data_IF_338449884673
#
_entry.id   IF_338449884673
#
_cell.length_a   1.000
_cell.length_b   1.000
_cell.length_c   1.000
_cell.angle_alpha   90.00
_cell.angle_beta   90.00
_cell.angle_gamma   90.00
#
_symmetry.space_group_name_H-M   'P 1'
#
loop_
_entity.id
_entity.type
_entity.pdbx_description
1 polymer ?
#
# COMPACT_ATOMS: atom_id res chain seq x y z
N UNK A 1 -21.34 12.82 9.09
CA UNK A 1 -22.20 13.46 8.07
C UNK A 1 -22.51 12.44 6.94
N UNK A 2 -23.67 12.52 5.87
CA UNK A 2 -24.56 11.71 5.15
C UNK A 2 -23.79 11.97 3.68
N UNK A 3 -23.68 10.43 2.99
CA UNK A 3 -23.59 10.65 1.86
C UNK A 3 -24.56 9.66 0.88
N UNK A 4 -25.70 10.17 -0.41
CA UNK A 4 -26.00 9.40 -0.12
C UNK A 4 -27.20 8.56 1.02
N UNK A 5 -27.44 7.51 1.17
CA UNK A 5 -27.80 6.92 2.45
C UNK A 5 -26.54 5.94 3.54
N UNK A 6 -25.65 6.67 2.86
CA UNK A 6 -24.64 5.57 4.13
C UNK A 6 -24.29 7.30 5.00
N UNK A 7 -24.10 6.34 6.19
CA UNK A 7 -23.35 7.68 7.56
C UNK A 7 -22.07 7.58 7.21
N UNK A 8 -21.40 8.71 6.86
CA UNK A 8 -19.61 8.72 7.05
C UNK A 8 -19.62 9.32 8.98
N UNK A 9 -19.18 8.47 9.70
CA UNK A 9 -18.66 8.24 11.18
C UNK A 9 -17.87 9.73 11.43
N UNK A 10 -18.31 10.54 12.21
CA UNK A 10 -17.28 11.82 12.89
C UNK A 10 -16.28 10.70 13.42
N UNK A 11 -15.34 10.35 12.93
CA UNK A 11 -13.90 9.75 13.84
C UNK A 11 -13.21 9.46 12.13
N UNK A 12 -11.64 9.23 12.91
CA UNK A 12 -10.70 9.29 11.89
C UNK A 12 -10.29 7.59 12.11
N UNK A 13 -8.92 7.53 10.79
CA UNK A 13 -8.14 6.09 10.42
C UNK A 13 -6.85 6.95 10.67
N UNK A 14 -6.36 5.92 12.06
CA UNK A 14 -5.14 5.97 12.81
C UNK A 14 -4.02 5.38 12.36
N UNK A 15 -3.14 6.20 11.08
CA UNK A 15 -1.61 5.70 10.79
C UNK A 15 -0.60 5.70 11.25
N UNK A 16 0.53 5.25 10.74
CA UNK A 16 2.00 4.80 11.26
C UNK A 16 3.04 5.54 10.57
N UNK A 17 3.82 5.45 10.93
CA UNK A 17 5.04 6.05 10.09
C UNK A 17 5.79 4.80 10.09
N UNK A 18 6.01 4.77 8.84
CA UNK A 18 6.90 3.45 9.08
C UNK A 18 8.17 3.53 7.78
N UNK A 19 8.76 2.47 7.28
CA UNK A 19 9.51 2.57 6.38
C UNK A 19 9.05 1.74 5.15
N UNK A 20 9.58 2.44 3.80
CA UNK A 20 9.08 1.48 2.44
C UNK A 20 10.07 2.49 1.22
N UNK A 21 10.14 0.73 0.69
CA UNK A 21 10.88 0.98 -0.60
C UNK A 21 10.19 0.59 -1.85
N UNK A 22 10.49 0.91 -2.70
CA UNK A 22 9.52 0.78 -4.07
C UNK A 22 10.19 -0.11 -4.90
N UNK A 23 9.91 -1.02 -6.14
CA UNK A 23 10.91 -1.96 -6.44
C UNK A 23 10.42 -2.04 -7.93
N UNK A 24 10.85 -1.75 -9.12
CA UNK A 24 10.86 -1.93 -10.48
C UNK A 24 11.10 -3.37 -11.02
N UNK A 25 10.22 -3.98 -11.23
CA UNK A 25 10.24 -5.60 -11.64
C UNK A 25 9.78 -5.98 -13.09
N UNK A 26 10.93 -6.62 -13.85
CA UNK A 26 10.74 -6.54 -14.83
C UNK A 26 10.78 -7.84 -15.61
N UNK A 27 10.04 -8.34 -16.65
CA UNK A 27 10.27 -10.05 -17.28
C UNK A 27 9.80 -9.84 -18.51
N UNK A 28 9.77 -11.52 -19.20
CA UNK A 28 9.66 -11.24 -20.65
C UNK A 28 8.31 -10.94 -21.03
N UNK A 29 7.35 -11.56 -20.25
CA UNK A 29 5.67 -10.88 -20.21
C UNK A 29 5.05 -10.61 -19.09
N UNK A 30 3.71 -10.48 -19.33
CA UNK A 30 2.59 -10.38 -18.27
C UNK A 30 2.70 -11.57 -17.97
N UNK A 31 3.02 -13.10 -18.55
CA UNK A 31 2.99 -14.10 -17.54
C UNK A 31 3.66 -14.80 -16.86
N UNK A 32 5.08 -14.25 -16.80
CA UNK A 32 6.05 -14.45 -15.96
C UNK A 32 6.35 -13.16 -14.66
N UNK A 33 5.90 -11.60 -15.30
CA UNK A 33 5.73 -10.71 -14.61
C UNK A 33 4.70 -11.25 -13.66
N UNK A 34 3.84 -11.54 -13.53
CA UNK A 34 2.56 -12.05 -12.78
C UNK A 34 2.83 -12.78 -11.62
N UNK A 35 3.53 -14.34 -12.28
CA UNK A 35 3.90 -15.52 -11.11
C UNK A 35 4.90 -14.91 -10.13
N UNK A 36 6.08 -14.06 -10.65
CA UNK A 36 7.05 -12.98 -10.12
C UNK A 36 6.36 -12.77 -9.17
N UNK A 37 5.42 -11.34 -9.28
CA UNK A 37 4.82 -10.56 -8.38
C UNK A 37 3.73 -11.04 -7.44
N UNK A 38 3.26 -12.34 -8.05
CA UNK A 38 2.51 -12.99 -6.71
C UNK A 38 3.23 -13.69 -5.80
N UNK A 39 4.00 -14.23 -6.36
CA UNK A 39 4.96 -14.75 -5.32
C UNK A 39 5.76 -13.99 -4.44
N UNK A 40 6.14 -12.72 -5.30
CA UNK A 40 7.29 -12.02 -4.04
C UNK A 40 6.05 -11.04 -3.30
N UNK A 41 4.92 -10.76 -3.87
CA UNK A 41 3.64 -10.35 -2.49
C UNK A 41 3.16 -11.22 -1.97
N UNK A 42 3.64 -12.88 -1.92
CA UNK A 42 2.25 -13.22 -1.04
C UNK A 42 3.34 -13.24 0.44
N UNK A 43 2.22 -13.68 1.30
CA UNK A 43 2.97 -13.46 3.07
C UNK A 43 2.74 -11.98 3.13
N UNK A 44 2.34 -11.17 2.63
CA UNK A 44 2.76 -9.83 2.89
C UNK A 44 1.99 -8.65 3.91
N UNK A 45 0.52 -9.39 4.02
CA UNK A 45 -0.22 -8.17 4.38
C UNK A 45 -0.23 -7.98 6.17
N UNK A 46 0.49 -8.19 6.68
CA UNK A 46 1.05 -7.28 8.15
C UNK A 46 2.30 -7.41 8.67
N UNK A 47 2.82 -6.26 9.00
CA UNK A 47 4.13 -6.74 9.54
C UNK A 47 4.23 -7.24 11.01
N UNK A 48 2.65 -7.36 11.67
CA UNK A 48 2.49 -7.52 12.88
C UNK A 48 3.57 -9.41 12.74
N UNK A 49 2.83 -10.18 12.11
CA UNK A 49 3.46 -11.46 11.70
C UNK A 49 3.90 -11.99 10.16
N UNK A 50 3.41 -11.10 9.32
CA UNK A 50 4.86 -10.89 7.88
C UNK A 50 6.26 -10.55 8.26
N UNK A 51 7.00 -10.62 7.66
CA UNK A 51 8.29 -10.23 7.52
C UNK A 51 8.07 -8.91 7.16
N UNK A 52 7.22 -8.69 6.19
CA UNK A 52 7.11 -7.13 5.33
C UNK A 52 5.41 -6.85 5.17
N UNK A 53 5.07 -5.74 4.98
CA UNK A 53 3.77 -5.42 4.59
C UNK A 53 4.19 -5.16 2.52
N UNK A 54 3.23 -5.77 1.76
CA UNK A 54 3.83 -5.78 0.67
C UNK A 54 2.32 -5.89 -0.93
N UNK A 55 3.01 -5.60 -1.69
CA UNK A 55 1.69 -5.21 -2.62
C UNK A 55 2.30 -4.44 -3.89
N UNK A 56 1.40 -4.69 -4.89
CA UNK A 56 1.71 -4.52 -6.33
C UNK A 56 1.41 -3.06 -6.25
N UNK A 57 1.80 -1.76 -6.82
CA UNK A 57 1.59 -0.87 -6.65
C UNK A 57 0.79 -0.50 -8.10
N UNK A 58 1.62 -0.71 -9.41
CA UNK A 58 1.45 -0.30 -10.74
C UNK A 58 1.71 -1.51 -11.58
N UNK A 59 0.20 -2.61 -11.41
CA UNK A 59 0.67 -3.46 -12.57
C UNK A 59 1.50 -3.98 -13.89
N UNK A 60 1.33 -2.46 -14.39
CA UNK A 60 1.91 -2.35 -15.85
C UNK A 60 2.74 -1.40 -15.90
N UNK A 61 3.71 -1.26 -16.51
CA UNK A 61 4.36 0.23 -17.11
C UNK A 61 4.97 0.43 -18.16
N UNK A 62 4.24 1.03 -18.87
CA UNK A 62 4.53 1.29 -20.46
C UNK A 62 5.86 0.91 -21.08
N UNK A 63 6.82 1.73 -20.89
CA UNK A 63 7.78 1.93 -21.01
C UNK A 63 9.19 1.65 -19.84
N UNK A 64 9.63 0.66 -19.67
CA UNK A 64 10.20 0.01 -18.78
C UNK A 64 12.06 0.35 -19.21
N UNK A 65 13.03 -0.14 -17.68
CA UNK A 65 14.16 0.39 -17.94
C UNK A 65 15.06 -0.10 -18.79
N UNK A 66 14.56 -1.61 -19.13
CA UNK A 66 15.13 -2.65 -20.33
C UNK A 66 14.39 -2.85 -21.48
N UNK A 67 12.89 -2.29 -21.50
CA UNK A 67 12.25 -1.99 -22.44
C UNK A 67 10.79 -3.50 -22.55
N UNK A 68 11.00 -4.06 -21.11
CA UNK A 68 10.43 -5.24 -21.10
C UNK A 68 8.87 -5.10 -20.17
N UNK A 69 8.20 -6.18 -19.83
CA UNK A 69 7.14 -6.12 -19.24
C UNK A 69 7.52 -5.64 -17.69
N UNK A 70 6.64 -4.85 -17.30
CA UNK A 70 7.26 -4.24 -15.86
C UNK A 70 5.83 -3.89 -14.91
N UNK A 71 6.48 -3.89 -13.70
CA UNK A 71 5.24 -3.66 -13.00
C UNK A 71 6.03 -2.74 -11.65
N UNK A 72 5.33 -1.86 -10.80
CA UNK A 72 5.80 -1.33 -9.71
C UNK A 72 5.46 -2.41 -8.50
N UNK A 73 6.34 -2.82 -7.46
CA UNK A 73 5.71 -2.97 -5.96
C UNK A 73 6.85 -2.43 -4.99
N UNK A 74 5.19 -1.70 -3.85
CA UNK A 74 5.57 -1.15 -2.84
C UNK A 74 6.16 -2.12 -1.80
N UNK A 75 6.67 -2.45 -0.42
CA UNK A 75 6.89 -2.95 0.38
C UNK A 75 7.14 -1.95 1.47
N UNK A 76 6.72 -2.63 2.64
CA UNK A 76 6.82 -1.74 3.74
C UNK A 76 7.43 -2.90 4.87
N UNK A 77 8.34 -1.97 6.19
CA UNK A 77 8.66 -2.75 7.01
C UNK A 77 8.58 -1.68 8.28
N UNK A 78 8.71 -2.24 10.01
CA UNK A 78 8.64 -1.22 10.90
C UNK A 78 10.14 -0.50 10.64
N UNK A 79 11.31 -1.00 10.11
CA UNK A 79 12.78 -0.44 10.08
C UNK A 79 13.46 -0.74 8.80
N UNK A 80 14.58 0.35 8.31
CA UNK A 80 15.04 -0.08 7.61
C UNK A 80 15.98 -1.22 7.18
N UNK A 81 16.25 -1.80 8.67
CA UNK A 81 16.83 -3.01 8.39
C UNK A 81 16.04 -4.21 8.07
N UNK A 82 14.68 -4.29 9.21
CA UNK A 82 13.83 -5.13 8.74
C UNK A 82 13.69 -5.22 7.82
N UNK A 83 13.25 -4.22 6.92
CA UNK A 83 12.46 -3.80 5.18
C UNK A 83 13.73 -4.72 4.17
N UNK A 84 14.92 -4.31 4.53
CA UNK A 84 16.12 -4.58 3.68
C UNK A 84 16.33 -5.91 3.89
N UNK A 85 16.17 -6.70 5.22
CA UNK A 85 16.07 -8.52 5.23
C UNK A 85 14.84 -8.77 4.84
N UNK A 86 13.83 -8.29 4.61
CA UNK A 86 12.50 -9.39 3.87
C UNK A 86 12.47 -8.71 2.75
N UNK A 87 13.10 -8.04 1.84
CA UNK A 87 13.17 -7.93 0.66
C UNK A 87 14.21 -8.41 -0.39
N UNK A 88 15.45 -8.57 0.41
CA UNK A 88 16.80 -9.05 0.19
C UNK A 88 16.09 -10.67 0.05
N UNK A 89 15.19 -11.61 0.86
CA UNK A 89 14.94 -12.78 1.03
C UNK A 89 13.71 -13.13 -0.06
N UNK A 90 12.72 -12.25 -0.19
CA UNK A 90 12.02 -12.31 -1.06
C UNK A 90 12.37 -11.86 -2.45
N UNK A 91 13.08 -11.28 -3.15
CA UNK A 91 13.82 -11.11 -3.82
C UNK A 91 14.58 -12.19 -4.63
N UNK A 92 15.54 -12.98 -3.44
CA UNK A 92 16.18 -13.78 -3.88
C UNK A 92 15.49 -15.58 -3.74
N UNK A 93 14.46 -15.88 -3.20
CA UNK A 93 14.00 -16.46 -3.44
C UNK A 93 12.14 -16.52 -4.01
N UNK A 94 11.51 -15.27 -4.72
CA UNK A 94 10.79 -15.31 -5.24
C UNK A 94 11.10 -14.53 -6.94
N UNK A 95 11.95 -13.80 -6.88
CA UNK A 95 12.32 -13.44 -8.04
C UNK A 95 13.42 -13.77 -8.65
N UNK A 96 14.95 -13.82 -8.31
CA UNK A 96 15.67 -14.72 -8.49
C UNK A 96 15.04 -16.01 -9.57
N UNK A 97 14.42 -16.42 -8.48
CA UNK A 97 13.88 -17.86 -9.36
C UNK A 97 13.16 -18.03 -10.02
N UNK A 98 12.14 -17.26 -10.71
CA UNK A 98 11.20 -16.84 -11.34
C UNK A 98 11.94 -16.30 -12.45
N UNK A 99 11.57 -16.74 -13.71
CA UNK A 99 11.98 -17.15 -14.97
C UNK A 99 12.29 -15.63 -15.25
N UNK A 100 12.76 -15.20 -15.90
CA UNK A 100 13.20 -14.34 -17.01
C UNK A 100 13.08 -12.72 -15.70
N UNK A 101 12.76 -12.61 -15.08
CA UNK A 101 13.22 -11.53 -13.66
C UNK A 101 14.01 -10.54 -13.54
N UNK A 102 14.14 -9.79 -13.44
CA UNK A 102 14.83 -8.55 -13.23
C UNK A 102 14.93 -7.75 -12.21
N UNK A 103 15.63 -6.99 -11.41
CA UNK A 103 15.19 -6.18 -10.19
C UNK A 103 15.95 -4.58 -10.18
N UNK A 104 15.13 -3.96 -10.27
CA UNK A 104 15.64 -2.35 -10.09
C UNK A 104 15.15 -1.58 -9.07
N UNK A 105 15.60 -0.54 -8.88
CA UNK A 105 15.31 0.67 -7.64
C UNK A 105 14.45 1.70 -8.28
N UNK A 106 13.17 1.50 -7.67
CA UNK A 106 12.25 1.89 -8.09
C UNK A 106 12.12 3.51 -7.28
N UNK A 107 13.12 3.77 -6.73
CA UNK A 107 13.41 5.53 -6.84
C UNK A 107 13.87 6.30 -7.75
N UNK A 108 14.54 5.48 -8.48
CA UNK A 108 15.13 6.35 -9.65
C UNK A 108 15.17 6.41 -11.03
N UNK A 109 13.92 6.00 -11.20
CA UNK A 109 13.12 5.50 -12.59
C UNK A 109 13.55 6.40 -13.47
N UNK A 110 14.00 6.28 -14.77
CA UNK A 110 13.54 7.05 -15.78
C UNK A 110 12.75 6.41 -16.75
N UNK A 111 11.85 6.89 -17.54
CA UNK A 111 10.98 6.41 -18.72
C UNK A 111 9.57 6.93 -18.16
N UNK A 112 8.35 6.71 -18.71
CA UNK A 112 7.29 7.39 -18.58
C UNK A 112 6.36 6.79 -17.52
N UNK A 113 7.38 7.12 -16.59
CA UNK A 113 7.07 6.72 -15.06
C UNK A 113 5.98 6.95 -14.68
N UNK A 114 4.58 7.12 -14.01
CA UNK A 114 3.42 7.31 -13.26
C UNK A 114 3.60 8.17 -11.93
N UNK A 115 4.94 7.93 -11.73
CA UNK A 115 5.82 8.64 -10.55
C UNK A 115 6.58 9.65 -10.52
N UNK A 116 7.08 10.73 -9.86
CA UNK A 116 7.71 11.68 -9.79
C UNK A 116 9.74 11.00 -8.99
N UNK A 117 10.59 11.65 -10.10
CA UNK A 117 11.48 10.87 -9.02
C UNK A 117 11.97 11.50 -8.53
N UNK A 118 11.94 10.48 -7.34
CA UNK A 118 12.46 10.85 -6.06
C UNK A 118 13.70 11.27 -5.60
N UNK A 119 14.26 12.14 -5.02
CA UNK A 119 16.27 12.34 -5.01
C UNK A 119 16.73 11.23 -4.04
N UNK A 120 17.59 10.19 -4.69
CA UNK A 120 18.10 9.28 -3.93
C UNK A 120 18.97 9.86 -2.37
N UNK A 121 19.34 11.21 -2.43
CA UNK A 121 20.39 11.83 -1.72
C UNK A 121 19.41 12.73 -0.73
N UNK A 122 17.89 12.50 -1.04
CA UNK A 122 17.21 13.25 0.46
C UNK A 122 17.28 12.45 1.67
N UNK A 123 17.14 13.52 2.54
CA UNK A 123 17.74 13.18 4.24
C UNK A 123 17.16 12.21 4.42
N UNK A 124 16.25 11.42 4.31
CA UNK A 124 15.00 10.21 4.65
C UNK A 124 15.45 9.22 3.66
N UNK A 125 16.15 9.33 2.82
CA UNK A 125 16.49 8.41 2.02
C UNK A 125 17.75 7.30 2.94
N UNK A 126 17.72 5.95 2.70
CA UNK A 126 18.82 4.77 2.92
C UNK A 126 18.99 4.03 1.75
N UNK A 127 19.92 3.71 1.72
CA UNK A 127 20.54 2.26 0.56
C UNK A 127 19.86 1.07 1.36
N UNK A 128 19.21 0.35 0.90
CA UNK A 128 18.87 -1.13 0.97
C UNK A 128 20.17 -1.81 -0.21
N UNK A 129 21.13 -2.64 0.30
CA UNK A 129 22.11 -3.08 0.06
C UNK A 129 21.44 -4.81 -0.67
N UNK A 130 20.72 -4.43 -1.82
CA UNK A 130 19.91 -5.82 -2.21
C UNK A 130 20.64 -6.43 -3.18
N UNK A 131 21.12 -5.97 -4.32
CA UNK A 131 22.04 -7.10 -5.46
C UNK A 131 23.54 -7.32 -4.68
N UNK A 132 23.84 -6.47 -3.56
CA UNK A 132 25.14 -6.35 -3.11
C UNK A 132 25.14 -7.78 -1.90
N UNK A 133 24.02 -8.10 -1.39
CA UNK A 133 23.79 -9.10 -0.77
C UNK A 133 23.36 -10.14 -1.82
N UNK A 134 22.72 -10.15 -2.40
CA UNK A 134 21.76 -11.63 -3.85
C UNK A 134 23.37 -12.12 -4.39
N UNK A 135 24.01 -10.87 -4.67
CA UNK A 135 25.60 -11.75 -5.50
C UNK A 135 26.20 -13.12 -5.83
N UNK A 136 26.27 -12.97 -3.97
CA UNK A 136 26.91 -14.32 -3.88
C UNK A 136 26.36 -15.69 -4.41
N UNK A 137 24.85 -15.88 -4.44
CA UNK A 137 24.65 -16.56 -5.37
C UNK A 137 25.38 -17.03 -6.41
N UNK A 138 25.95 -16.05 -6.98
CA UNK A 138 27.22 -16.19 -7.87
C UNK A 138 28.38 -17.02 -8.09
N UNK A 139 28.49 -17.45 -6.83
CA UNK A 139 29.60 -18.62 -6.03
C UNK A 139 31.01 -17.64 -6.94
N UNK A 140 31.35 -16.47 -7.21
CA UNK A 140 32.68 -15.72 -7.55
C UNK A 140 31.93 -15.19 -9.08
N UNK A 141 31.31 -16.12 -9.70
CA UNK A 141 31.00 -15.81 -11.28
C UNK A 141 30.01 -14.56 -11.30
N UNK A 142 29.21 -13.56 -10.68
CA UNK A 142 28.86 -12.92 -10.64
C UNK A 142 29.77 -11.94 -11.60
N UNK A 143 29.36 -10.86 -12.65
CA UNK A 143 29.77 -9.57 -13.02
C UNK A 143 28.72 -8.08 -12.32
N UNK A 144 29.77 -7.03 -11.94
CA UNK A 144 29.00 -5.74 -12.05
C UNK A 144 29.48 -5.21 -13.48
N UNK A 145 28.34 -4.21 -13.46
CA UNK A 145 27.93 -3.14 -14.28
C UNK A 145 27.60 -2.22 -14.32
N UNK A 146 28.09 -0.83 -14.96
CA UNK A 146 27.35 0.31 -14.51
C UNK A 146 26.83 0.67 -15.88
N UNK A 147 25.21 0.94 -15.77
CA UNK A 147 24.67 1.62 -16.67
C UNK A 147 23.77 2.92 -16.13
N UNK A 148 24.56 4.29 -17.08
CA UNK A 148 23.57 5.09 -16.17
C UNK A 148 24.98 5.53 -14.81
N UNK A 149 23.64 5.94 -14.28
CA UNK A 149 23.84 6.28 -12.44
C UNK A 149 24.07 4.86 -11.65
N UNK A 150 23.48 3.75 -12.52
CA UNK A 150 22.56 2.43 -11.79
C UNK A 150 24.21 1.27 -11.71
N UNK A 151 24.39 1.15 -10.53
CA UNK A 151 24.79 -0.19 -10.44
C UNK A 151 24.41 -1.70 -10.37
N UNK A 152 24.02 -2.39 -11.22
CA UNK A 152 24.10 -3.44 -11.50
C UNK A 152 24.52 -5.08 -11.08
N UNK A 153 24.14 -5.62 -10.52
CA UNK A 153 24.85 -7.05 -10.52
C UNK A 153 24.26 -8.11 -11.68
N UNK A 154 24.77 -8.98 -12.67
CA UNK A 154 24.57 -10.25 -13.29
C UNK A 154 25.11 -11.30 -13.14
N UNK A 155 24.15 -12.16 -12.69
CA UNK A 155 24.37 -12.98 -11.93
C UNK A 155 23.96 -14.92 -12.41
N UNK A 156 25.18 -15.36 -12.73
CA UNK A 156 24.55 -16.22 -13.86
C UNK A 156 23.73 -17.34 -13.18
N UNK A 157 22.65 -17.78 -13.39
CA UNK A 157 21.88 -18.86 -13.15
C UNK A 157 21.38 -19.67 -14.46
N UNK A 158 20.71 -20.73 -14.10
CA UNK A 158 20.28 -21.66 -14.92
C UNK A 158 19.99 -21.40 -16.62
N UNK A 159 19.09 -20.36 -16.52
CA UNK A 159 18.20 -19.71 -17.47
C UNK A 159 19.33 -18.92 -18.35
N UNK A 160 20.74 -18.03 -17.61
CA UNK A 160 21.19 -16.98 -18.38
C UNK A 160 22.06 -16.33 -16.84
N UNK A 161 21.45 -15.19 -16.96
CA UNK A 161 21.56 -13.73 -15.90
C UNK A 161 19.98 -13.60 -15.33
N UNK A 162 20.62 -13.57 -13.87
CA UNK A 162 19.64 -12.71 -13.39
C UNK A 162 19.93 -11.21 -12.83
N UNK A 163 19.63 -9.98 -13.21
CA UNK A 163 19.63 -8.65 -13.07
C UNK A 163 19.56 -8.34 -11.81
N UNK A 164 20.10 -7.45 -11.17
CA UNK A 164 19.20 -7.02 -9.81
C UNK A 164 20.27 -5.57 -9.56
N UNK A 165 19.80 -4.61 -9.20
CA UNK A 165 20.23 -3.52 -8.82
C UNK A 165 21.51 -3.73 -7.45
N UNK A 166 22.59 -3.08 -7.14
CA UNK A 166 23.00 -2.98 -6.37
C UNK A 166 22.29 -2.99 -4.96
N UNK A 167 22.13 -1.82 -5.00
CA UNK A 167 21.25 -1.02 -3.88
C UNK A 167 19.53 -0.95 -4.27
N UNK A 168 18.72 -0.68 -3.14
CA UNK A 168 17.28 0.03 -3.88
C UNK A 168 17.33 0.74 -2.66
N UNK A 169 16.43 1.76 -2.66
CA UNK A 169 15.89 3.16 -1.82
C UNK A 169 15.25 2.65 -0.81
N UNK A 170 15.22 3.06 0.25
CA UNK A 170 14.48 3.27 1.42
C UNK A 170 14.20 4.35 2.09
N UNK A 171 12.80 4.87 1.97
CA UNK A 171 12.39 6.35 2.43
C UNK A 171 11.25 6.24 4.01
N UNK A 172 10.73 7.28 4.51
CA UNK A 172 9.83 7.11 5.61
C UNK A 172 8.60 7.04 4.49
N UNK A 173 7.77 6.22 5.14
CA UNK A 173 5.99 6.26 4.75
C UNK A 173 5.15 6.22 5.67
N UNK A 174 3.87 5.94 4.98
CA UNK A 174 2.83 5.87 5.98
C UNK A 174 1.81 4.24 6.34
N UNK A 175 1.67 3.82 6.92
CA UNK A 175 0.99 2.55 7.06
C UNK A 175 0.15 2.43 7.69
N UNK A 176 -0.93 1.88 7.44
CA UNK A 176 -2.36 1.58 8.38
C UNK A 176 -3.26 2.65 8.09
N UNK A 177 -3.55 3.55 7.08
CA UNK A 177 -4.81 4.19 6.80
C UNK A 177 -5.91 3.76 6.05
N UNK A 178 -6.94 3.52 6.62
CA UNK A 178 -8.20 2.29 7.05
C UNK A 178 -9.41 3.36 6.91
N UNK A 179 -10.32 2.10 6.71
CA UNK A 179 -11.73 2.68 6.55
C UNK A 179 -12.97 1.28 6.69
N UNK A 180 -13.86 1.39 7.23
CA UNK A 180 -14.49 0.26 7.60
C UNK A 180 -15.90 0.32 7.21
N UNK A 181 -16.45 -0.52 6.28
CA UNK A 181 -17.38 -0.59 5.48
C UNK A 181 -18.64 -1.34 6.33
N UNK A 182 -19.28 -0.82 6.50
CA UNK A 182 -20.63 -1.91 7.63
C UNK A 182 -22.07 -1.81 6.85
N UNK A 183 -22.10 -3.41 6.45
CA UNK A 183 -23.31 -3.37 5.04
C UNK A 183 -24.60 -4.61 6.07
N UNK A 184 -25.65 -4.44 5.57
CA UNK A 184 -26.54 -5.12 6.17
C UNK A 184 -26.62 -6.61 5.87
N UNK A 185 -25.79 -7.25 4.97
CA UNK A 185 -25.37 -8.49 4.66
C UNK A 185 -23.84 -8.32 3.64
N UNK A 186 -23.47 -9.57 3.95
CA UNK A 186 -22.13 -9.95 3.39
C UNK A 186 -21.82 -9.91 2.03
N UNK A 187 -22.73 -10.07 1.21
CA UNK A 187 -22.60 -9.94 -0.28
C UNK A 187 -22.80 -8.37 -0.57
N UNK A 188 -23.92 -7.51 -0.17
CA UNK A 188 -23.06 -6.11 -0.42
C UNK A 188 -21.91 -5.36 0.01
N UNK A 189 -21.25 -6.17 1.33
CA UNK A 189 -20.49 -5.88 1.91
C UNK A 189 -18.88 -5.75 0.87
N UNK A 190 -19.08 -6.97 0.27
CA UNK A 190 -17.82 -8.04 -0.38
C UNK A 190 -17.86 -6.94 -1.86
N UNK A 191 -18.86 -6.89 -2.15
CA UNK A 191 -19.19 -6.03 -3.41
C UNK A 191 -18.84 -4.40 -3.57
N UNK A 192 -19.28 -3.90 -2.70
CA UNK A 192 -18.28 -2.43 -2.07
C UNK A 192 -17.05 -2.66 -1.47
N UNK A 193 -16.33 -3.86 -0.59
CA UNK A 193 -15.15 -3.68 -0.65
C UNK A 193 -14.03 -3.71 -1.73
N UNK A 194 -14.79 -4.83 -2.83
CA UNK A 194 -13.99 -4.83 -4.22
C UNK A 194 -14.25 -3.61 -4.90
N UNK A 195 -15.37 -2.99 -4.62
CA UNK A 195 -15.41 -1.54 -5.77
C UNK A 195 -14.63 -0.36 -4.98
N UNK A 196 -14.18 -0.61 -3.96
CA UNK A 196 -13.20 0.01 -3.20
C UNK A 196 -11.49 -0.19 -3.67
N UNK A 197 -11.40 -1.56 -3.42
CA UNK A 197 -10.04 -2.09 -3.57
C UNK A 197 -9.90 -1.63 -5.57
N UNK A 198 -11.06 -1.81 -5.96
CA UNK A 198 -10.70 -1.46 -7.62
C UNK A 198 -10.35 -0.30 -8.12
N UNK A 199 -10.94 0.75 -7.24
CA UNK A 199 -11.13 2.46 -7.45
C UNK A 199 -9.80 2.94 -6.71
N UNK A 200 -8.78 2.08 -6.10
CA UNK A 200 -7.45 2.47 -5.15
C UNK A 200 -6.45 1.51 -6.46
N UNK A 201 -6.61 0.52 -6.59
CA UNK A 201 -5.15 -0.22 -7.68
C UNK A 201 -5.26 0.73 -8.76
N UNK A 202 -5.31 1.71 -9.02
CA UNK A 202 -5.00 2.57 -10.52
C UNK A 202 -4.28 3.40 -9.91
N UNK A 203 -4.49 4.36 -8.42
CA UNK A 203 -3.94 4.74 -7.98
C UNK A 203 -1.93 4.93 -7.31
N UNK A 204 -1.27 5.68 -7.74
CA UNK A 204 0.10 4.93 -7.98
C UNK A 204 0.35 5.66 -5.98
N UNK A 205 1.22 5.12 -5.53
CA UNK A 205 2.03 5.88 -4.24
C UNK A 205 1.45 4.96 -3.76
N UNK A 206 0.46 4.07 -3.85
CA UNK A 206 -0.36 3.20 -2.19
C UNK A 206 -0.84 1.82 -2.84
N UNK A 207 -0.99 0.98 -1.85
CA UNK A 207 -1.14 -0.42 -1.74
C UNK A 207 -2.07 -0.83 -0.93
N UNK A 208 -2.40 -1.78 -1.22
CA UNK A 208 -4.09 -2.85 -0.25
C UNK A 208 -2.93 -4.03 0.19
N UNK A 209 -2.39 -3.99 1.30
CA UNK A 209 -1.54 -5.11 1.31
C UNK A 209 -2.24 -6.30 2.01
N UNK A 210 -3.65 -6.66 2.43
CA UNK A 210 -4.50 -7.63 2.36
C UNK A 210 -4.87 -8.40 1.65
N UNK A 211 -5.06 -9.46 1.56
CA UNK A 211 -5.57 -10.38 0.51
C UNK A 211 -6.78 -10.06 -0.33
N UNK A 212 -6.75 -10.05 -1.48
CA UNK A 212 -7.57 -8.95 -2.31
C UNK A 212 -7.85 -7.70 -2.12
N UNK A 213 -7.14 -6.83 -1.49
CA UNK A 213 -7.13 -5.64 -0.51
C UNK A 213 -8.01 -5.07 0.65
N UNK A 214 -8.54 -6.58 1.29
CA UNK A 214 -9.98 -6.99 2.25
C UNK A 214 -9.12 -7.48 3.67
N UNK A 215 -9.42 -6.66 4.63
CA UNK A 215 -9.75 -7.22 5.62
C UNK A 215 -11.05 -7.67 6.57
N UNK A 216 -10.94 -8.56 6.98
CA UNK A 216 -12.19 -9.68 7.43
C UNK A 216 -12.26 -9.84 8.75
N UNK A 217 -10.95 -9.56 9.42
CA UNK A 217 -10.92 -9.73 11.01
C UNK A 217 -11.25 -8.72 11.55
N UNK A 218 -10.60 -7.61 11.46
CA UNK A 218 -10.53 -6.06 12.39
C UNK A 218 -9.24 -6.85 13.67
N UNK A 219 -8.87 -5.67 13.95
CA UNK A 219 -7.80 -6.28 15.16
C UNK A 219 -7.64 -4.84 16.04
N UNK A 220 -7.58 -4.96 17.14
CA UNK A 220 -7.08 -3.66 18.35
C UNK A 220 -5.89 -4.39 19.01
N UNK A 221 -5.03 -3.22 19.28
CA UNK A 221 -4.12 -3.55 20.18
C UNK A 221 -4.36 -4.28 21.63
N UNK A 222 -3.43 -5.10 21.52
CA UNK A 222 -3.55 -5.80 22.53
C UNK A 222 -4.57 -6.82 23.18
N UNK A 223 -4.06 -7.98 24.13
CA UNK A 223 -5.69 -9.04 23.64
C UNK A 223 -5.60 -9.33 25.60
N UNK A 224 -6.84 -9.82 25.90
CA UNK A 224 -7.25 -10.72 27.11
C UNK A 224 -6.04 -11.85 27.43
N UNK A 225 -5.35 -12.38 26.57
CA UNK A 225 -4.75 -13.45 27.08
C UNK A 225 -2.40 -13.06 26.43
N UNK A 226 -2.35 -12.72 27.71
CA UNK A 226 -0.82 -12.06 28.00
C UNK A 226 0.21 -12.10 26.91
N UNK A 227 0.11 -13.24 26.21
CA UNK A 227 1.00 -14.02 24.65
C UNK A 227 0.59 -13.06 23.73
N UNK A 228 -0.39 -12.37 23.51
CA UNK A 228 -1.00 -12.13 22.17
C UNK A 228 -0.99 -10.58 21.77
N UNK A 229 -0.44 -9.73 21.29
CA UNK A 229 0.21 -8.89 20.58
C UNK A 229 -0.85 -7.87 20.35
N UNK A 230 -2.09 -8.65 19.65
CA UNK A 230 -2.82 -7.60 18.93
C UNK A 230 -4.30 -9.27 19.12
N UNK A 231 -5.30 -8.76 18.62
CA UNK A 231 -6.99 -9.52 19.44
C UNK A 231 -8.21 -9.13 18.21
N UNK A 232 -8.89 -9.97 18.14
CA UNK A 232 -10.13 -9.09 17.58
C UNK A 232 -10.51 -7.64 18.20
N UNK A 233 -10.83 -7.39 16.65
CA UNK A 233 -11.48 -6.00 17.03
C UNK A 233 -13.23 -5.83 17.40
N UNK A 234 -13.17 -6.62 18.90
CA UNK A 234 -14.51 -6.97 19.13
C UNK A 234 -15.76 -6.15 19.24
N UNK A 235 -15.17 -4.67 19.65
CA UNK A 235 -16.48 -3.61 19.18
C UNK A 235 -17.10 -3.46 18.32
N UNK A 236 -16.34 -3.92 17.17
CA UNK A 236 -16.70 -4.00 15.42
C UNK A 236 -17.14 -5.25 15.32
N UNK A 237 -17.41 -6.24 15.89
CA UNK A 237 -18.16 -7.79 15.67
C UNK A 237 -19.40 -7.43 15.43
N UNK A 238 -20.33 -7.62 15.01
CA UNK A 238 -21.07 -7.71 14.56
C UNK A 238 -21.95 -8.81 15.40
N UNK A 239 -21.48 -10.00 15.90
CA UNK A 239 -21.50 -11.43 16.56
C UNK A 239 -21.44 -11.01 18.25
N UNK A 240 -21.27 -10.12 17.95
CA UNK A 240 -20.86 -9.58 19.71
C UNK A 240 -21.17 -8.58 20.02
N UNK A 241 -22.27 -7.61 19.25
CA UNK A 241 -23.26 -6.73 19.93
C UNK A 241 -24.26 -6.79 21.41
N UNK A 242 -24.64 -7.95 21.15
CA UNK A 242 -25.49 -8.15 22.50
C UNK A 242 -24.54 -8.21 23.87
N UNK A 243 -23.21 -8.25 23.87
CA UNK A 243 -21.86 -8.85 24.61
C UNK A 243 -21.06 -7.80 24.96
N UNK A 244 -20.66 -6.41 24.31
CA UNK A 244 -20.02 -5.58 24.22
C UNK A 244 -20.63 -4.23 23.99
N UNK A 245 -20.01 -3.73 24.34
CA UNK A 245 -20.93 -1.88 23.94
C UNK A 245 -20.02 -2.04 22.23
N UNK A 246 -20.95 -2.24 21.48
CA UNK A 246 -20.42 -2.35 20.31
C UNK A 246 -20.62 -1.30 19.28
N UNK A 247 -20.08 -0.98 18.47
CA UNK A 247 -19.58 0.68 17.76
C UNK A 247 -20.30 -0.12 15.85
N UNK A 248 -20.84 -0.89 15.97
CA UNK A 248 -21.35 -1.90 15.18
C UNK A 248 -22.90 -0.89 14.28
N UNK A 249 -23.20 -0.23 13.78
CA UNK A 249 -24.38 0.20 13.15
C UNK A 249 -25.26 -0.90 13.44
N UNK A 250 -26.77 -0.43 14.08
CA UNK A 250 -27.89 -1.14 14.31
C UNK A 250 -28.31 -2.31 13.25
N UNK A 251 -28.21 -1.94 11.79
CA UNK A 251 -28.71 -2.77 10.63
C UNK A 251 -27.05 -3.09 10.04
N UNK A 252 -26.25 -2.92 10.55
CA UNK A 252 -25.50 -3.77 9.80
C UNK A 252 -24.98 -5.33 10.16
N UNK A 253 -25.15 -6.14 9.30
CA UNK A 253 -25.02 -7.77 10.06
C UNK A 253 -23.57 -8.10 8.85
N UNK A 254 -22.53 -7.26 8.23
CA UNK A 254 -20.68 -7.61 7.85
C UNK A 254 -20.33 -6.11 8.14
N UNK A 255 -18.74 -6.47 8.84
CA UNK A 255 -17.95 -5.26 8.91
C UNK A 255 -16.41 -5.42 8.18
N UNK A 256 -16.37 -5.12 6.85
CA UNK A 256 -15.18 -5.19 6.10
C UNK A 256 -14.04 -4.13 6.47
N UNK A 257 -12.87 -4.24 6.35
CA UNK A 257 -11.89 -3.28 6.27
C UNK A 257 -11.21 -2.82 5.02
N UNK A 258 -11.03 -2.21 4.87
CA UNK A 258 -9.74 -1.92 3.83
C UNK A 258 -8.62 -1.00 4.14
N UNK A 259 -7.22 -1.13 4.60
CA UNK A 259 -6.27 -1.08 4.72
C UNK A 259 -5.17 -0.45 3.78
N UNK A 260 -4.76 0.41 3.93
CA UNK A 260 -3.81 1.33 2.49
C UNK A 260 -2.64 1.92 3.54
N UNK A 261 -1.53 1.70 2.60
CA UNK A 261 -0.17 1.76 2.96
C UNK A 261 -0.05 2.79 1.56
N UNK A 262 1.31 4.06 1.78
CA UNK A 262 1.87 5.04 1.10
C UNK A 262 2.83 5.97 1.38
N UNK A 263 3.74 6.17 0.09
CA UNK A 263 5.00 6.78 0.75
C UNK A 263 4.34 8.02 1.03
N UNK A 264 3.40 8.70 1.25
CA UNK A 264 3.37 9.87 2.06
C UNK A 264 1.45 10.24 2.32
N UNK A 265 1.26 11.19 3.29
CA UNK A 265 0.15 10.95 4.33
C UNK A 265 -1.20 11.71 2.77
N UNK A 266 -0.83 12.23 1.78
CA UNK A 266 -1.82 12.81 0.73
C UNK A 266 -2.13 11.57 -0.23
N UNK A 267 -0.62 10.81 -0.72
CA UNK A 267 -1.53 9.71 -1.33
C UNK A 267 -2.23 8.60 -0.32
N UNK A 268 -2.38 8.52 1.13
CA UNK A 268 -3.34 7.68 1.40
C UNK A 268 -4.30 8.39 1.52
N UNK A 269 -4.81 9.40 2.13
CA UNK A 269 -6.03 10.60 2.22
C UNK A 269 -7.09 10.39 0.63
N UNK A 270 -5.99 10.61 -0.54
CA UNK A 270 -6.87 10.06 -2.07
C UNK A 270 -6.99 8.88 -1.80
N UNK A 271 -6.52 7.95 -1.80
CA UNK A 271 -6.82 6.65 -1.83
C UNK A 271 -8.07 6.28 -1.00
N UNK A 272 -8.12 6.52 -0.05
CA UNK A 272 -9.46 6.51 1.19
C UNK A 272 -10.65 7.30 0.71
N UNK A 273 -10.69 8.71 0.27
CA UNK A 273 -11.72 9.15 -0.85
C UNK A 273 -12.17 8.19 -1.43
N UNK A 274 -11.11 8.25 -2.79
CA UNK A 274 -11.29 7.21 -3.63
C UNK A 274 -12.16 5.83 -3.73
N UNK A 275 -11.88 5.72 -2.13
CA UNK A 275 -12.47 4.16 -2.12
C UNK A 275 -13.34 4.06 -1.28
N UNK A 276 -13.73 4.98 -0.28
CA UNK A 276 -14.92 5.35 0.50
C UNK A 276 -16.11 5.79 -0.87
N UNK A 277 -15.60 6.77 -1.55
CA UNK A 277 -16.34 6.85 -3.10
C UNK A 277 -16.85 5.88 -3.61
N UNK A 278 -16.31 5.55 -3.99
CA UNK A 278 -16.90 3.75 -4.97
C UNK A 278 -17.35 2.84 -4.09
N UNK A 279 -17.24 2.98 -2.82
CA UNK A 279 -17.77 1.72 -1.90
C UNK A 279 -18.89 1.96 -2.03
N UNK A 280 -19.41 3.22 -1.51
CA UNK A 280 -20.89 3.86 -1.63
C UNK A 280 -21.46 4.40 -2.53
N UNK A 281 -21.05 4.20 -3.78
CA UNK A 281 -21.54 4.53 -5.03
C UNK A 281 -23.23 4.10 -4.82
N UNK A 282 -24.14 5.16 -4.88
CA UNK A 282 -25.43 5.27 -5.39
C UNK A 282 -26.01 4.40 -5.89
N UNK A 283 -25.33 4.31 -7.29
CA UNK A 283 -25.75 3.46 -8.32
C UNK A 283 -25.32 2.01 -7.83
N UNK A 284 -25.13 1.57 -7.25
CA UNK A 284 -24.25 0.38 -6.86
C UNK A 284 -24.36 -0.23 -5.68
N UNK A 285 -24.41 0.78 -4.41
CA UNK A 285 -24.46 0.53 -2.97
C UNK A 285 -26.30 0.47 -2.10
N UNK A 286 -26.97 0.98 -3.26
CA UNK A 286 -28.48 1.24 -2.51
C UNK A 286 -28.78 1.67 -1.54
N UNK A 287 -29.32 1.09 -0.69
CA UNK A 287 -28.95 0.71 1.43
C UNK A 287 -28.63 -0.10 1.74
N UNK A 288 -27.61 -0.81 1.15
CA UNK A 288 -27.36 -2.02 1.81
C UNK A 288 -25.87 -1.53 2.53
N UNK A 289 -25.18 -0.34 2.34
CA UNK A 289 -24.15 0.17 2.85
C UNK A 289 -24.41 1.24 3.62
N UNK A 290 -24.97 0.85 5.17
CA UNK A 290 -25.41 1.60 6.53
C UNK A 290 -24.33 2.91 7.30
N UNK A 291 -22.77 2.54 6.80
CA UNK A 291 -21.91 3.64 7.36
C UNK A 291 -20.91 2.48 6.99
N UNK A 292 -19.86 4.21 6.97
CA UNK A 292 -18.50 3.88 6.64
C UNK A 292 -18.11 4.72 8.01
N UNK A 293 -17.11 3.72 8.54
CA UNK A 293 -16.31 4.47 10.18
C UNK A 293 -14.89 3.75 9.84
N UNK A 294 -14.12 4.42 10.71
CA UNK A 294 -12.71 3.79 10.83
C UNK A 294 -11.79 3.48 12.09
N UNK A 295 -10.72 2.60 12.28
CA UNK A 295 -10.08 1.88 12.76
C UNK A 295 -9.18 3.17 13.81
N UNK A 296 -9.34 3.43 14.65
CA UNK A 296 -7.95 4.23 15.58
C UNK A 296 -7.85 3.72 16.89
N UNK A 297 -6.89 3.73 17.75
CA UNK A 297 -6.64 3.77 18.77
C UNK A 297 -6.43 4.43 20.28
N UNK A 298 -7.04 5.75 19.91
CA UNK A 298 -7.43 6.72 20.92
C UNK A 298 -6.59 7.96 20.34
N UNK A 299 -5.59 7.93 19.00
CA UNK A 299 -4.88 9.14 19.05
C UNK A 299 -3.45 9.53 19.76
N UNK A 300 -3.36 8.26 20.26
CA UNK A 300 -1.69 8.58 20.90
C UNK A 300 -0.50 7.33 20.60
N UNK A 301 -1.25 6.30 19.44
CA UNK A 301 0.05 5.56 19.15
C UNK A 301 0.16 5.95 17.74
N UNK A 302 -0.30 6.21 16.34
CA UNK A 302 -0.19 6.92 15.43
C UNK A 302 -0.15 8.48 15.44
N UNK A 303 0.58 8.85 14.34
CA UNK A 303 1.05 10.12 14.19
C UNK A 303 -0.21 10.46 13.16
N UNK A 304 -0.44 9.71 12.16
CA UNK A 304 -1.48 10.47 11.10
C UNK A 304 -2.69 10.24 11.31
N UNK A 305 -3.58 11.33 11.17
CA UNK A 305 -5.00 11.27 11.43
C UNK A 305 -5.74 11.26 10.59
N UNK A 306 -6.43 10.92 9.83
CA UNK A 306 -7.14 10.81 8.96
C UNK A 306 -8.71 11.09 9.00
N UNK A 307 -9.48 11.85 9.50
CA UNK A 307 -10.25 12.41 10.05
C UNK A 307 -11.45 12.14 8.68
N UNK A 308 -12.45 11.46 8.93
CA UNK A 308 -13.03 11.14 7.70
C UNK A 308 -13.90 12.03 6.98
N UNK A 309 -14.79 13.06 7.96
CA UNK A 309 -15.05 14.08 7.21
C UNK A 309 -14.58 15.01 6.21
N UNK A 310 -12.83 15.10 6.76
CA UNK A 310 -12.15 16.25 6.37
C UNK A 310 -11.56 15.46 4.83
N UNK A 311 -11.46 14.15 4.85
CA UNK A 311 -11.33 13.57 4.04
C UNK A 311 -12.39 13.16 2.80
N UNK A 312 -13.48 13.30 3.15
CA UNK A 312 -14.94 13.47 2.19
C UNK A 312 -14.98 14.64 2.04
N UNK A 313 -14.57 15.60 2.65
CA UNK A 313 -15.28 17.15 1.98
C UNK A 313 -14.31 17.38 0.56
N UNK A 314 -15.24 18.08 -0.77
CA UNK A 314 -14.33 18.57 -1.72
C UNK A 314 -13.32 19.47 -1.32
N UNK A 315 -12.06 19.57 -1.82
CA UNK A 315 -11.42 20.34 -2.12
C UNK A 315 -11.41 21.59 -2.57
N UNK A 316 -12.57 22.55 -2.37
CA UNK A 316 -13.31 23.80 -2.52
C UNK A 316 -12.24 24.90 -2.48
N UNK A 317 -11.08 24.82 -1.84
CA UNK A 317 -10.24 25.91 -1.19
C UNK A 317 -8.56 26.03 -1.59
N UNK A 318 -8.26 25.55 -2.62
CA UNK A 318 -6.85 25.92 -3.35
C UNK A 318 -6.93 26.64 -5.10
N UNK A 319 -8.14 26.57 -5.42
CA UNK A 319 -7.91 28.11 -6.38
C UNK A 319 -8.88 29.21 -6.19
N UNK A 320 -8.74 29.71 -5.38
CA UNK A 320 -9.07 31.01 -4.93
C UNK A 320 -8.05 32.15 -4.09
N UNK A 321 -6.86 31.44 -3.97
CA UNK A 321 -5.64 32.51 -3.83
C UNK A 321 -5.12 32.66 -4.65
N UNK A 322 -4.94 32.33 -5.81
CA UNK A 322 -4.32 33.23 -6.84
C UNK A 322 -5.35 33.94 -7.88
N UNK A 323 -6.68 34.56 -7.70
CA UNK A 323 -7.35 35.38 -8.55
C UNK A 323 -7.03 36.44 -8.11
N UNK A 324 -6.96 36.78 -6.59
CA UNK A 324 -7.09 38.03 -5.51
C UNK A 324 -5.89 38.82 -5.38
N UNK A 325 -4.87 38.08 -5.66
CA UNK A 325 -3.45 38.68 -6.18
C UNK A 325 -3.02 39.54 -7.17
N UNK A 326 -3.95 39.17 -8.65
CA UNK A 326 -3.35 39.58 -9.82
C UNK A 326 -4.30 40.97 -9.88
N UNK A 327 -5.36 41.40 -9.07
CA UNK A 327 -6.04 42.63 -9.21
C UNK A 327 -6.02 43.89 -8.28
N UNK A 328 -5.06 43.77 -6.97
CA UNK A 328 -4.71 44.70 -6.54
C UNK A 328 -3.42 45.32 -7.14
N UNK A 329 -2.66 44.93 -8.18
CA UNK A 329 -1.79 45.65 -8.87
C UNK A 329 -1.99 46.59 -9.89
N UNK A 330 -2.64 46.79 -10.11
CA UNK A 330 -3.38 47.81 -11.43
C UNK A 330 -4.66 48.19 -11.02
N UNK A 331 -4.50 49.53 -10.32
CA UNK A 331 -4.38 50.47 -10.14
C UNK A 331 -3.86 52.15 -9.88
#
# INVERSE_FOLDING_TARGET
MKIGNTIIEDTFAEGFGIRYTRLIVTAHDAWWLGAGLTEFCGYGSSVILCDAEVGIEVPKIANSIDGRAAASVLAFGFSADGLAKAISKRTGQCLMTCATTAVFDGMKIPGDSPFEVMPSDAEDAKPIPLGDHIRYFGDGFQKSKIIGDRRLWRIPVMEGEFIVEDATTCRKGVAGGNFLIQSTNLTSGLDAARRAVEAIKPLPNVITPFPGGVVRSGSKVGSRYEALVASTSHTFCPTLRGRVESKVHPDANCVLEIVINGVDFDSVKSALKSGIHAAIDPKFAGDSIVAISAGNYGGDLGKHHFQLHDVMQDSAAETESTADAETEAGS
#
